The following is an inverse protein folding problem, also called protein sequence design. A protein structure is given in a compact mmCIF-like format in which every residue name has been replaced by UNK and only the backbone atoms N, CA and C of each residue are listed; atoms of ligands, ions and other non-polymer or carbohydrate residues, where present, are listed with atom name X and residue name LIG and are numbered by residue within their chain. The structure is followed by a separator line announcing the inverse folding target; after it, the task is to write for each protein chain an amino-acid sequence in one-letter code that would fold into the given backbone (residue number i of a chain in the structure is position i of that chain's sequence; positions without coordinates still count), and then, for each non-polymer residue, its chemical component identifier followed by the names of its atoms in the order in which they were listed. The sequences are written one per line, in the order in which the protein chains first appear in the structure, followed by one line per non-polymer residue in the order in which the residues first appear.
data_IF_302065807632
#
_entry.id   IF_302065807632
#
_cell.length_a   1.000
_cell.length_b   1.000
_cell.length_c   1.000
_cell.angle_alpha   90.00
_cell.angle_beta   90.00
_cell.angle_gamma   90.00
#
_symmetry.space_group_name_H-M   'P 1'
#
loop_
_entity.id
_entity.type
_entity.pdbx_description
1 polymer ?
#
# COMPACT_ATOMS: atom_id res chain seq x y z
N UNK A 1 34.59 -44.41 15.79
CA UNK A 1 33.35 -43.97 14.72
C UNK A 1 33.83 -43.87 13.31
N UNK A 2 32.62 -45.10 12.82
CA UNK A 2 32.07 -44.89 11.36
C UNK A 2 31.15 -43.73 10.84
N UNK A 3 32.10 -42.55 10.30
CA UNK A 3 30.97 -41.59 9.63
C UNK A 3 29.87 -42.08 8.45
N UNK A 4 29.01 -42.15 8.66
CA UNK A 4 28.21 -42.65 7.35
C UNK A 4 27.34 -41.68 6.61
N UNK A 5 28.10 -41.73 5.41
CA UNK A 5 27.72 -40.37 4.28
C UNK A 5 26.32 -40.36 4.16
N UNK A 6 25.40 -41.17 3.92
CA UNK A 6 23.92 -41.49 3.75
C UNK A 6 23.49 -40.46 5.04
N UNK A 7 24.03 -40.16 5.99
CA UNK A 7 23.26 -39.17 7.04
C UNK A 7 23.50 -37.49 6.94
N UNK A 8 24.81 -37.36 6.25
CA UNK A 8 25.15 -36.25 5.70
C UNK A 8 24.20 -35.50 4.15
N UNK A 9 23.74 -36.55 3.38
CA UNK A 9 22.95 -36.51 2.60
C UNK A 9 21.38 -36.36 2.88
N UNK A 10 21.04 -36.74 4.20
CA UNK A 10 19.61 -36.31 4.43
C UNK A 10 19.52 -34.80 5.14
N UNK A 11 20.51 -34.59 5.48
CA UNK A 11 20.36 -33.15 6.03
C UNK A 11 20.49 -32.33 5.90
N UNK A 12 20.94 -32.18 4.32
CA UNK A 12 20.86 -30.91 3.76
C UNK A 12 19.73 -31.12 2.59
N UNK A 13 18.80 -31.68 2.63
CA UNK A 13 17.44 -31.52 1.70
C UNK A 13 16.77 -31.02 2.39
N UNK A 14 17.23 -30.49 4.09
CA UNK A 14 15.81 -29.74 4.76
C UNK A 14 15.99 -28.16 4.94
N UNK A 15 17.26 -28.21 4.60
CA UNK A 15 17.92 -26.27 4.63
C UNK A 15 17.13 -25.49 3.36
N UNK A 16 16.62 -26.64 2.40
CA UNK A 16 16.44 -25.37 1.15
C UNK A 16 15.13 -24.66 1.30
N UNK A 17 13.87 -25.41 1.86
CA UNK A 17 12.57 -24.88 1.56
C UNK A 17 12.28 -23.74 2.90
N UNK A 18 12.99 -23.21 3.23
CA UNK A 18 12.39 -22.17 4.57
C UNK A 18 12.59 -20.51 3.24
N UNK A 19 13.09 -20.73 2.21
CA UNK A 19 13.36 -19.06 1.66
C UNK A 19 11.52 -18.86 0.77
N UNK A 20 10.80 -18.51 1.72
CA UNK A 20 9.33 -17.57 1.32
C UNK A 20 10.02 -16.27 0.62
N UNK A 21 10.06 -16.68 -0.31
CA UNK A 21 10.23 -15.43 -1.51
C UNK A 21 8.82 -14.10 -1.31
N UNK A 22 8.74 -13.60 -0.28
CA UNK A 22 8.21 -12.55 -0.27
C UNK A 22 7.82 -12.05 -1.83
N UNK A 23 6.85 -12.24 -2.45
CA UNK A 23 6.73 -11.15 -3.74
C UNK A 23 6.37 -9.80 -3.24
N UNK A 24 6.87 -8.89 -3.61
CA UNK A 24 6.38 -7.32 -3.92
C UNK A 24 5.28 -7.64 -4.03
N UNK A 25 4.17 -7.12 -3.41
CA UNK A 25 2.54 -6.69 -4.29
C UNK A 25 3.00 -4.88 -4.75
N UNK A 26 2.35 -5.39 -5.97
CA UNK A 26 1.78 -3.76 -6.29
C UNK A 26 0.63 -3.39 -6.11
N UNK A 27 0.98 -2.30 -5.53
CA UNK A 27 -0.40 -1.43 -4.79
C UNK A 27 -0.83 -0.17 -5.78
N UNK A 28 -1.88 0.24 -5.89
CA UNK A 28 -2.28 1.64 -6.45
C UNK A 28 -2.78 2.77 -5.48
N UNK A 29 -1.77 3.60 -5.92
CA UNK A 29 -1.84 4.90 -4.58
C UNK A 29 -2.53 5.90 -5.21
N UNK A 30 -3.75 6.88 -5.13
CA UNK A 30 -4.26 7.92 -5.30
C UNK A 30 -4.02 9.11 -4.39
N UNK A 31 -3.59 10.53 -4.79
CA UNK A 31 -3.88 11.77 -3.87
C UNK A 31 -4.69 12.59 -4.65
N UNK A 32 -5.11 12.97 -3.62
CA UNK A 32 -6.70 14.14 -4.49
C UNK A 32 -6.33 15.30 -4.37
N UNK A 33 -4.97 15.82 -3.59
CA UNK A 33 -4.32 17.26 -3.65
C UNK A 33 -3.84 17.21 -4.91
N UNK A 34 -2.77 16.46 -5.76
CA UNK A 34 -1.80 16.80 -6.59
C UNK A 34 -3.08 16.14 -8.34
N UNK A 35 -3.10 16.87 -8.80
CA UNK A 35 -3.47 16.83 -10.36
C UNK A 35 -2.78 16.11 -11.33
N UNK A 36 -2.42 15.38 -11.95
CA UNK A 36 -2.01 14.97 -12.98
C UNK A 36 -0.76 13.94 -11.94
N UNK A 37 -0.11 13.14 -13.17
CA UNK A 37 0.83 12.57 -12.70
C UNK A 37 2.22 13.27 -12.99
N UNK A 38 2.53 14.14 -13.43
CA UNK A 38 3.81 14.88 -12.66
C UNK A 38 4.05 15.57 -11.45
N UNK A 39 2.88 16.26 -11.29
CA UNK A 39 2.72 17.15 -9.59
C UNK A 39 2.89 16.19 -8.51
N UNK A 40 2.11 14.78 -8.70
CA UNK A 40 1.88 14.07 -8.03
C UNK A 40 3.32 12.81 -7.88
N UNK A 41 4.08 12.73 -8.99
CA UNK A 41 5.40 12.29 -8.68
C UNK A 41 6.00 13.64 -8.02
N UNK A 42 6.18 14.86 -8.39
CA UNK A 42 6.96 15.87 -7.72
C UNK A 42 6.21 16.06 -6.19
N UNK A 43 5.30 15.81 -5.84
CA UNK A 43 5.41 16.14 -4.26
C UNK A 43 5.16 14.85 -3.90
N UNK A 44 4.80 14.01 -4.08
CA UNK A 44 4.51 12.25 -3.54
C UNK A 44 5.27 11.46 -4.18
N UNK A 45 6.25 11.74 -4.55
CA UNK A 45 7.47 10.33 -5.35
C UNK A 45 8.02 10.04 -3.72
N UNK A 46 8.54 11.46 -2.79
CA UNK A 46 9.47 10.73 -1.69
C UNK A 46 8.75 9.51 -1.06
N UNK A 47 7.32 10.24 -1.18
CA UNK A 47 6.60 9.46 0.32
C UNK A 47 6.13 8.24 -0.57
N UNK A 48 6.13 8.37 -1.41
CA UNK A 48 5.88 6.27 -2.37
C UNK A 48 7.50 5.95 -1.97
N UNK A 49 8.29 6.37 -2.14
CA UNK A 49 9.88 5.59 -2.38
C UNK A 49 9.70 5.42 -0.71
N UNK A 50 9.67 6.07 0.75
CA UNK A 50 9.68 5.59 1.60
C UNK A 50 8.55 4.72 2.13
N UNK A 51 7.48 4.65 1.33
CA UNK A 51 6.69 4.05 1.36
C UNK A 51 6.78 2.70 1.18
N UNK A 52 7.56 2.03 -0.06
CA UNK A 52 8.06 1.29 -1.02
C UNK A 52 9.29 0.59 0.40
N UNK A 53 10.27 1.60 0.56
CA UNK A 53 11.26 0.73 1.39
C UNK A 53 10.79 0.20 2.78
N UNK A 54 9.89 0.95 3.18
CA UNK A 54 9.04 0.46 4.45
C UNK A 54 8.13 -0.87 4.70
N UNK A 55 7.55 -0.70 3.58
CA UNK A 55 6.99 -2.12 3.14
C UNK A 55 7.70 -3.39 2.21
N UNK A 56 8.55 -3.04 1.69
CA UNK A 56 9.19 -4.10 0.47
C UNK A 56 8.20 -4.16 -0.54
N UNK A 57 7.20 -3.51 -0.53
CA UNK A 57 5.74 -3.35 -1.53
C UNK A 57 6.26 -2.39 -2.59
N UNK A 58 5.73 -2.50 -4.00
CA UNK A 58 5.57 -1.48 -5.03
C UNK A 58 4.57 -0.21 -4.57
N UNK A 59 4.24 0.55 -5.36
CA UNK A 59 3.19 1.50 -5.15
C UNK A 59 3.29 2.56 -6.42
N UNK A 60 2.33 2.05 -7.55
CA UNK A 60 1.91 2.57 -8.68
C UNK A 60 1.14 4.02 -8.59
N UNK A 61 1.29 5.00 -8.94
CA UNK A 61 0.60 6.11 -8.67
C UNK A 61 -0.48 6.25 -9.71
N UNK A 62 -1.99 6.66 -9.06
CA UNK A 62 -2.74 7.01 -10.17
C UNK A 62 -3.69 8.10 -10.36
N UNK A 63 -3.87 8.86 -10.97
CA UNK A 63 -4.00 10.24 -11.17
C UNK A 63 -5.29 10.10 -11.18
N UNK A 64 -6.08 10.83 -9.96
CA UNK A 64 -7.57 11.45 -10.05
C UNK A 64 -7.55 12.51 -10.24
N UNK A 65 -8.99 13.34 -11.29
CA UNK A 65 -8.82 14.46 -10.99
C UNK A 65 -10.15 15.23 -10.47
N UNK A 66 -11.05 14.46 -9.82
CA UNK A 66 -12.21 14.79 -8.80
C UNK A 66 -12.59 13.54 -7.60
N UNK A 67 -13.54 14.29 -6.60
CA UNK A 67 -13.85 13.37 -5.54
C UNK A 67 -14.61 12.21 -5.80
N UNK A 68 -15.29 12.30 -7.30
CA UNK A 68 -16.43 11.35 -7.73
C UNK A 68 -15.12 10.39 -8.46
N UNK A 69 -14.44 10.48 -9.21
CA UNK A 69 -13.35 9.53 -9.73
C UNK A 69 -12.87 8.90 -8.64
N UNK A 70 -12.08 9.24 -7.79
CA UNK A 70 -12.09 8.50 -6.54
C UNK A 70 -13.03 7.82 -6.29
N UNK A 71 -14.52 7.91 -5.87
CA UNK A 71 -15.38 7.36 -5.61
C UNK A 71 -15.72 6.04 -6.48
N UNK A 72 -15.39 6.51 -7.41
CA UNK A 72 -15.96 5.22 -8.92
C UNK A 72 -14.22 4.30 -7.98
N UNK A 73 -13.24 5.05 -8.45
CA UNK A 73 -12.00 4.01 -8.82
C UNK A 73 -11.98 3.38 -7.51
N UNK A 74 -12.52 3.43 -5.91
CA UNK A 74 -12.77 2.71 -4.53
C UNK A 74 -13.75 1.77 -5.18
N UNK A 75 -14.90 1.61 -5.47
CA UNK A 75 -15.71 1.12 -5.93
C UNK A 75 -15.45 0.01 -7.26
N UNK A 76 -15.06 0.36 -8.20
CA UNK A 76 -14.58 -0.58 -9.21
C UNK A 76 -13.08 -1.28 -8.58
N UNK A 77 -12.44 -1.02 -7.67
CA UNK A 77 -11.66 -1.52 -7.33
C UNK A 77 -10.23 -1.29 -8.24
N UNK A 78 -10.28 -0.32 -8.61
CA UNK A 78 -8.95 0.39 -9.40
C UNK A 78 -7.63 1.34 -8.65
N UNK A 79 -8.29 1.62 -7.66
CA UNK A 79 -7.19 1.70 -6.58
C UNK A 79 -7.95 1.60 -5.14
N UNK A 80 -6.40 1.07 -4.72
CA UNK A 80 -6.11 0.63 -3.14
C UNK A 80 -6.06 1.35 -1.88
N UNK A 81 -5.48 2.54 -2.45
CA UNK A 81 -4.86 3.59 -1.30
C UNK A 81 -5.46 4.67 -2.13
N UNK A 82 -6.22 5.80 -0.77
CA UNK A 82 -6.13 7.26 -1.64
C UNK A 82 -5.37 8.34 0.06
N UNK A 83 -4.90 8.86 -0.44
CA UNK A 83 -4.49 10.16 0.14
C UNK A 83 -5.61 11.27 0.33
N UNK A 84 -6.34 11.44 1.07
CA UNK A 84 -7.28 12.71 0.85
C UNK A 84 -7.13 13.93 2.16
N UNK A 85 -7.49 15.11 2.14
CA UNK A 85 -8.03 15.85 3.05
C UNK A 85 -9.24 15.51 3.97
N UNK A 86 -9.17 15.85 5.38
CA UNK A 86 -10.27 15.22 6.11
C UNK A 86 -11.35 15.60 5.99
N UNK A 87 -11.97 16.70 5.01
CA UNK A 87 -13.27 17.00 4.54
C UNK A 87 -13.89 16.59 3.79
N UNK A 88 -12.86 15.97 2.42
CA UNK A 88 -12.61 15.17 1.16
C UNK A 88 -13.10 13.81 1.49
N UNK A 89 -12.23 13.26 2.45
CA UNK A 89 -12.77 11.55 3.34
C UNK A 89 -14.13 11.48 4.05
N UNK A 90 -14.59 12.68 4.82
CA UNK A 90 -16.21 12.97 4.84
C UNK A 90 -16.77 12.47 3.78
N UNK A 91 -16.97 13.30 2.72
CA UNK A 91 -17.48 12.95 1.14
C UNK A 91 -17.45 11.39 0.44
N UNK A 92 -16.06 11.36 0.83
CA UNK A 92 -15.64 10.22 -0.10
C UNK A 92 -16.19 9.02 0.96
N UNK A 93 -16.18 8.68 2.14
CA UNK A 93 -16.84 8.23 2.56
C UNK A 93 -18.38 7.48 2.73
N UNK A 94 -18.66 9.27 2.46
CA UNK A 94 -20.59 9.16 2.14
C UNK A 94 -20.91 8.22 1.28
N UNK A 95 -19.83 8.40 -0.37
CA UNK A 95 -20.15 7.88 -1.44
C UNK A 95 -19.44 6.76 -1.58
N UNK A 96 -19.17 6.11 -0.68
CA UNK A 96 -18.11 4.68 -0.49
C UNK A 96 -18.17 4.03 0.90
N UNK A 97 -17.65 2.52 1.17
CA UNK A 97 -17.53 2.24 3.00
C UNK A 97 -16.39 2.25 3.44
N UNK A 98 -15.52 3.11 2.72
CA UNK A 98 -13.90 3.17 2.42
C UNK A 98 -13.89 3.27 4.08
N UNK A 99 -12.45 2.71 5.13
CA UNK A 99 -12.28 3.13 6.41
C UNK A 99 -11.38 3.46 6.27
N UNK A 100 -11.00 4.88 7.41
CA UNK A 100 -9.34 5.57 7.89
C UNK A 100 -8.69 4.50 8.46
N UNK A 101 -7.14 4.44 7.36
CA UNK A 101 -6.35 3.40 8.62
C UNK A 101 -4.78 4.43 9.50
N UNK A 102 -5.15 5.30 8.85
CA UNK A 102 -3.18 6.00 9.08
C UNK A 102 -4.20 7.50 9.36
N UNK A 103 -2.98 8.52 9.85
CA UNK A 103 -3.38 10.28 9.91
C UNK A 103 -2.08 10.53 9.56
N UNK A 104 -1.80 11.42 8.14
CA UNK A 104 -0.43 11.84 8.49
C UNK A 104 -0.40 13.43 8.95
N UNK A 105 0.34 14.07 9.99
CA UNK A 105 0.62 15.00 10.72
C UNK A 105 1.43 15.86 9.33
N UNK A 106 1.55 16.88 9.22
CA UNK A 106 2.16 18.02 8.85
C UNK A 106 1.93 18.79 10.14
N UNK A 107 2.39 20.13 10.36
CA UNK A 107 2.68 21.20 11.30
C UNK A 107 1.56 21.94 10.44
N UNK A 108 1.56 21.78 9.40
CA UNK A 108 1.11 23.16 8.62
C UNK A 108 -0.37 22.50 8.23
N UNK A 109 -0.93 21.07 7.88
CA UNK A 109 -2.25 20.19 7.12
C UNK A 109 -2.00 19.00 8.40
N UNK A 110 -3.45 18.82 8.64
CA UNK A 110 -3.90 17.34 9.31
C UNK A 110 -4.46 16.44 8.01
N UNK A 111 -3.99 15.69 7.36
CA UNK A 111 -4.23 14.85 6.19
C UNK A 111 -4.45 13.42 7.07
N UNK A 112 -5.57 13.00 6.66
CA UNK A 112 -5.69 11.31 6.91
C UNK A 112 -5.62 10.35 5.90
N UNK A 113 -4.78 9.62 6.06
CA UNK A 113 -4.20 8.72 4.97
C UNK A 113 -4.81 7.24 5.48
N UNK A 114 -5.38 6.55 4.09
CA UNK A 114 -5.46 5.21 4.12
C UNK A 114 -6.90 4.52 4.02
N UNK A 115 -7.85 5.07 2.84
CA UNK A 115 -8.76 4.13 2.72
C UNK A 115 -8.53 3.13 2.37
N UNK A 116 -8.44 2.18 3.25
CA UNK A 116 -8.48 0.73 2.25
C UNK A 116 -9.70 0.12 2.02
N UNK A 117 -10.05 -0.44 0.91
CA UNK A 117 -10.59 -1.88 0.65
C UNK A 117 -11.28 -2.11 1.33
N UNK A 118 -12.23 -2.77 1.35
CA UNK A 118 -12.95 -3.91 2.50
C UNK A 118 -12.85 -4.83 2.16
N UNK A 119 -11.68 -5.87 2.94
CA UNK A 119 -11.10 -6.97 2.08
C UNK A 119 -9.71 -6.93 1.97
N UNK A 120 -8.69 -6.36 2.01
CA UNK A 120 -7.20 -6.03 1.49
C UNK A 120 -6.44 -6.41 2.76
N UNK A 121 -5.74 -7.37 2.35
CA UNK A 121 -4.76 -7.99 3.35
C UNK A 121 -3.81 -7.50 4.07
N UNK A 122 -3.85 -5.63 4.38
CA UNK A 122 -3.04 -5.13 4.93
C UNK A 122 -4.04 -5.08 6.34
N UNK A 123 -4.20 -5.61 7.00
CA UNK A 123 -4.81 -5.71 8.43
C UNK A 123 -3.39 -6.75 8.95
N UNK A 124 -2.57 -6.28 9.60
CA UNK A 124 -1.40 -6.73 10.64
C UNK A 124 -1.35 -5.19 10.91
N UNK A 125 -1.59 -4.59 11.88
CA UNK A 125 -1.40 -3.62 12.68
C UNK A 125 -1.26 -4.61 14.01
N UNK A 126 0.11 -4.79 14.04
CA UNK A 126 0.92 -4.64 15.59
C UNK A 126 0.48 -3.96 16.96
#
# INVERSE_FOLDING_TARGET
MRFNPKALALGLAVAAASASAVAAETWKLAVTDAQGLETLQAEWGPFRDALEKATGDEFEFLPVNSRTAVAEALRDKSVDFVVSGPAEYVVINKLTEVRQLIGLGRPDCFCAIGQVRQGGAICRVA
#
